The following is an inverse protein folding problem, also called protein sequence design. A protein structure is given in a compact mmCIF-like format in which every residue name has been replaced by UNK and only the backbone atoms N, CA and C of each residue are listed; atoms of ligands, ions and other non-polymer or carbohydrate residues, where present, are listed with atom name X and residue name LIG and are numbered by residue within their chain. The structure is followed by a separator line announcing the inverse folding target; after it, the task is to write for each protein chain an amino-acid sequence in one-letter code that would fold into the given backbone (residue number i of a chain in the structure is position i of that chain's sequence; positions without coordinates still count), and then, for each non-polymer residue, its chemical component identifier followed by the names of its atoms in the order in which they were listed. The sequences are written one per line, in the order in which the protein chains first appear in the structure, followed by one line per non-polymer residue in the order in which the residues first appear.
data_IF_824257638088
#
_entry.id   IF_824257638088
#
_cell.length_a   1.000
_cell.length_b   1.000
_cell.length_c   1.000
_cell.angle_alpha   90.00
_cell.angle_beta   90.00
_cell.angle_gamma   90.00
#
_symmetry.space_group_name_H-M   'P 1'
#
loop_
_entity.id
_entity.type
_entity.pdbx_description
1 polymer ?
#
# COMPACT_ATOMS: atom_id res chain seq x y z
N UNK A 1 -21.13 26.31 -26.82
CA UNK A 1 -20.75 25.71 -25.99
C UNK A 1 -19.47 25.44 -25.49
N UNK A 2 -18.86 26.02 -24.60
CA UNK A 2 -17.89 25.97 -24.16
C UNK A 2 -17.41 24.73 -23.43
N UNK A 3 -17.20 23.82 -24.32
CA UNK A 3 -16.40 22.49 -23.51
C UNK A 3 -15.37 22.92 -22.79
N UNK A 4 -14.94 22.40 -21.13
CA UNK A 4 -14.48 22.48 -20.75
C UNK A 4 -13.14 21.47 -20.88
N UNK A 5 -12.09 22.23 -21.02
CA UNK A 5 -11.08 21.65 -21.40
C UNK A 5 -10.65 19.74 -20.10
N UNK A 6 -11.27 19.69 -19.71
CA UNK A 6 -11.53 18.83 -18.46
C UNK A 6 -12.27 17.41 -19.10
N UNK A 7 -12.59 17.87 -20.17
CA UNK A 7 -13.75 16.54 -20.78
C UNK A 7 -12.31 15.51 -21.24
N UNK A 8 -11.77 16.01 -21.66
CA UNK A 8 -10.47 14.90 -22.32
C UNK A 8 -9.16 14.73 -21.47
N UNK A 9 -8.75 15.53 -20.25
CA UNK A 9 -7.93 14.74 -19.39
C UNK A 9 -7.81 13.20 -19.33
N UNK A 10 -6.97 12.02 -19.59
CA UNK A 10 -7.21 10.93 -19.36
C UNK A 10 -6.90 10.76 -17.96
N UNK A 11 -7.74 9.76 -17.23
CA UNK A 11 -7.31 9.52 -16.27
C UNK A 11 -6.24 9.06 -16.14
N UNK A 12 -5.96 9.49 -14.82
CA UNK A 12 -4.61 8.62 -14.25
C UNK A 12 -4.89 7.03 -13.90
N UNK A 13 -4.13 6.36 -14.09
CA UNK A 13 -4.43 4.96 -13.36
C UNK A 13 -4.42 4.75 -11.92
N UNK A 14 -5.75 4.34 -11.28
CA UNK A 14 -5.33 3.99 -9.72
C UNK A 14 -3.73 3.35 -9.18
N UNK A 15 -3.19 4.22 -8.06
CA UNK A 15 -2.08 3.48 -7.55
C UNK A 15 -1.98 2.44 -6.42
N UNK A 16 -1.76 1.91 -6.69
CA UNK A 16 -1.95 0.26 -5.19
C UNK A 16 -0.39 0.95 -4.75
N UNK A 17 0.14 0.97 -2.98
CA UNK A 17 1.03 1.09 -2.57
C UNK A 17 0.96 0.04 -1.75
N UNK A 18 2.62 -0.93 -1.77
CA UNK A 18 2.78 -1.70 -0.68
C UNK A 18 3.82 -1.00 0.42
N UNK A 19 2.82 -0.44 1.44
CA UNK A 19 3.15 0.11 2.33
C UNK A 19 4.36 -0.54 3.54
N UNK A 20 4.14 -2.17 3.27
CA UNK A 20 5.54 -2.57 4.30
C UNK A 20 6.38 -2.55 3.74
N UNK A 21 6.66 -3.07 2.42
CA UNK A 21 7.46 -2.84 1.47
C UNK A 21 7.94 -1.19 1.62
N UNK A 22 7.57 -0.59 1.58
CA UNK A 22 7.99 1.13 0.87
C UNK A 22 8.53 1.35 2.50
N UNK A 23 7.68 1.05 3.64
CA UNK A 23 8.02 1.40 5.29
C UNK A 23 9.33 1.12 5.41
N UNK A 24 9.52 -0.45 5.15
CA UNK A 24 10.71 -1.19 5.41
C UNK A 24 11.98 -0.72 4.50
N UNK A 25 11.48 -0.34 3.62
CA UNK A 25 12.88 0.12 2.42
C UNK A 25 13.32 1.89 3.09
N UNK A 26 12.62 2.69 3.40
CA UNK A 26 12.72 3.93 3.89
C UNK A 26 13.31 3.63 5.12
N UNK A 27 13.07 2.90 5.93
CA UNK A 27 13.80 2.41 7.58
C UNK A 27 15.21 1.94 7.39
N UNK A 28 15.58 1.69 6.11
CA UNK A 28 16.80 0.79 5.62
C UNK A 28 16.74 -0.73 6.08
N UNK A 29 15.32 -1.43 5.93
CA UNK A 29 14.83 -2.55 6.27
C UNK A 29 15.10 -3.04 7.83
N UNK A 30 15.21 -2.26 8.48
CA UNK A 30 15.54 -2.45 9.93
C UNK A 30 14.43 -1.83 10.51
N UNK A 31 14.16 -0.50 10.51
CA UNK A 31 12.91 0.11 10.85
C UNK A 31 11.43 0.19 9.95
N UNK A 32 9.93 -0.24 10.49
CA UNK A 32 9.06 0.37 10.21
C UNK A 32 8.69 1.88 9.65
N UNK A 33 9.43 2.42 9.03
CA UNK A 33 9.31 3.83 8.89
C UNK A 33 7.88 4.50 8.12
N UNK A 34 6.86 5.49 8.60
CA UNK A 34 5.33 5.45 8.49
C UNK A 34 6.03 6.61 7.72
N UNK A 35 6.96 7.54 7.67
CA UNK A 35 6.87 8.35 7.24
C UNK A 35 7.22 8.24 5.52
N UNK A 36 7.92 6.82 5.25
CA UNK A 36 8.57 6.82 4.01
C UNK A 36 6.74 6.58 2.74
N UNK A 37 5.81 5.99 3.79
CA UNK A 37 4.82 5.82 3.04
C UNK A 37 4.28 7.28 2.80
N UNK A 38 4.18 8.31 4.29
CA UNK A 38 3.94 9.52 3.71
C UNK A 38 3.85 10.40 2.58
N UNK A 39 5.61 10.06 2.07
CA UNK A 39 6.18 10.70 1.36
C UNK A 39 6.04 10.02 -0.55
N UNK A 40 6.00 8.21 -0.18
CA UNK A 40 5.29 7.84 -1.56
C UNK A 40 3.45 8.77 -2.06
N UNK A 41 3.10 8.63 -0.81
CA UNK A 41 1.39 8.95 -1.31
C UNK A 41 1.77 10.80 -1.46
N UNK A 42 2.40 11.22 -1.26
CA UNK A 42 2.35 12.88 -1.59
C UNK A 42 3.12 13.00 -2.36
N UNK A 43 4.25 12.31 -3.02
CA UNK A 43 4.67 12.43 -4.32
C UNK A 43 3.71 12.13 -5.47
N UNK A 44 2.50 11.07 -5.21
CA UNK A 44 1.68 11.45 -6.06
C UNK A 44 0.13 11.64 -6.61
N UNK A 45 0.01 12.49 -4.74
CA UNK A 45 -0.75 13.47 -4.46
C UNK A 45 -0.60 14.65 -5.87
N UNK A 46 0.82 15.13 -5.69
CA UNK A 46 1.39 15.78 -5.85
C UNK A 46 1.25 16.16 -7.69
N UNK A 47 1.24 15.11 -8.31
CA UNK A 47 0.98 14.66 -10.19
C UNK A 47 -0.12 14.36 -10.04
N UNK A 48 -0.96 14.67 -9.07
CA UNK A 48 -2.89 15.09 -9.74
C UNK A 48 -3.26 13.54 -9.10
N UNK A 49 -2.99 12.74 -8.66
CA UNK A 49 -3.56 11.14 -8.83
C UNK A 49 -4.29 11.42 -7.42
N UNK A 50 -5.62 10.94 -7.70
CA UNK A 50 -6.91 11.26 -7.28
C UNK A 50 -6.99 9.85 -6.26
N UNK A 51 -6.82 8.48 -6.99
CA UNK A 51 -7.41 7.20 -6.71
C UNK A 51 -6.03 6.40 -6.22
N UNK A 52 -5.38 6.69 -4.65
CA UNK A 52 -4.28 5.87 -4.17
C UNK A 52 -4.55 5.26 -3.31
N UNK A 53 -4.56 4.19 -2.79
CA UNK A 53 -4.48 2.75 -1.68
C UNK A 53 -3.01 2.77 -1.76
N UNK A 54 -2.88 2.64 0.26
CA UNK A 54 -1.92 1.76 0.52
C UNK A 54 -2.42 0.84 1.75
N UNK A 55 -1.78 -0.74 1.55
CA UNK A 55 -2.36 -1.58 2.17
C UNK A 55 -0.78 -2.10 2.88
N UNK A 56 -1.41 -1.77 4.09
CA UNK A 56 -0.66 -1.77 5.80
C UNK A 56 -0.79 -2.75 6.99
N UNK A 57 -0.42 -4.13 7.41
CA UNK A 57 -1.16 -5.08 8.32
C UNK A 57 -1.74 -4.23 9.51
N UNK A 58 -3.33 -4.81 9.41
CA UNK A 58 -3.48 -4.06 11.31
C UNK A 58 -2.90 -4.25 12.24
N UNK A 59 -2.10 -5.39 12.51
CA UNK A 59 -1.33 -5.36 13.44
C UNK A 59 0.38 -4.13 13.86
N UNK A 60 -0.14 -3.53 12.67
CA UNK A 60 1.16 -2.33 12.62
C UNK A 60 0.10 -0.96 13.47
N UNK A 61 -0.51 -1.18 13.68
CA UNK A 61 -1.52 -0.12 14.78
C UNK A 61 -1.22 -0.94 16.15
N UNK A 62 -0.82 -2.06 16.60
CA UNK A 62 -0.52 -2.28 17.87
C UNK A 62 0.72 -1.83 18.77
N UNK A 63 0.53 -1.54 19.81
CA UNK A 63 1.74 -0.65 20.10
C UNK A 63 3.34 -1.72 20.06
N UNK A 64 4.04 -0.50 19.96
CA UNK A 64 5.24 -0.97 19.56
C UNK A 64 6.16 -2.07 20.35
N UNK A 65 6.72 -3.04 19.48
CA UNK A 65 7.31 -4.05 20.61
C UNK A 65 9.28 -3.73 20.30
N UNK A 66 9.87 -4.19 20.96
CA UNK A 66 11.49 -4.27 20.81
C UNK A 66 12.14 -4.84 18.99
N UNK A 67 11.51 -6.04 18.71
CA UNK A 67 11.32 -7.27 18.01
C UNK A 67 10.34 -6.38 16.45
N UNK A 68 9.76 -5.52 16.49
CA UNK A 68 9.16 -4.32 15.36
C UNK A 68 9.18 -3.23 16.32
N UNK A 69 10.65 -2.71 16.01
CA UNK A 69 10.73 -0.83 15.50
C UNK A 69 9.84 -0.19 14.41
N UNK A 70 9.02 0.70 15.02
CA UNK A 70 8.02 1.52 14.33
C UNK A 70 8.45 2.72 14.54
N UNK A 71 8.07 3.80 13.42
CA UNK A 71 8.59 4.84 13.51
C UNK A 71 7.75 5.97 13.24
N UNK A 72 7.26 6.98 13.70
CA UNK A 72 5.66 7.99 13.15
C UNK A 72 4.74 7.19 13.29
N UNK A 73 4.12 6.53 13.88
CA UNK A 73 2.89 5.30 13.82
C UNK A 73 1.57 6.20 13.55
N UNK A 74 1.17 7.25 14.21
CA UNK A 74 0.33 8.32 13.95
C UNK A 74 0.19 8.31 12.48
N UNK A 75 0.83 8.79 11.81
CA UNK A 75 1.01 8.72 10.03
C UNK A 75 0.15 7.70 9.57
N UNK A 76 -0.27 6.08 10.24
CA UNK A 76 -1.07 5.07 9.24
C UNK A 76 -2.51 5.91 9.73
N UNK A 77 -2.88 6.23 11.00
CA UNK A 77 -4.20 6.67 11.50
C UNK A 77 -4.43 7.64 10.67
N UNK A 78 -3.98 8.96 10.28
CA UNK A 78 -3.95 10.10 9.92
C UNK A 78 -4.21 9.42 7.79
N UNK A 79 -3.35 8.32 7.30
CA UNK A 79 -3.84 8.12 6.04
C UNK A 79 -5.24 7.28 5.91
N UNK A 80 -5.29 6.45 6.97
CA UNK A 80 -6.99 6.27 7.16
C UNK A 80 -7.48 6.58 7.38
N UNK A 81 -7.54 7.89 8.16
CA UNK A 81 -8.47 8.68 8.18
C UNK A 81 -9.06 9.15 6.65
N UNK A 82 -8.04 9.53 6.39
CA UNK A 82 -8.07 10.28 4.54
C UNK A 82 -8.33 9.31 3.62
N UNK A 83 -8.68 8.12 3.59
CA UNK A 83 -9.06 7.25 3.67
C UNK A 83 -8.22 6.62 1.80
N UNK A 84 -6.58 6.84 2.40
CA UNK A 84 -5.59 6.82 1.99
C UNK A 84 -5.03 4.82 2.23
N UNK A 85 -5.27 4.96 2.97
CA UNK A 85 -4.89 3.21 3.84
C UNK A 85 -5.70 2.89 4.23
N UNK A 86 -5.63 1.27 3.80
CA UNK A 86 -6.55 0.31 4.06
C UNK A 86 -5.46 -0.82 5.06
N UNK A 87 -5.80 -1.68 6.46
CA UNK A 87 -5.26 -1.76 6.97
C UNK A 87 -6.24 -3.31 6.49
N UNK A 88 -4.80 -4.69 5.98
CA UNK A 88 -5.39 -6.05 5.50
C UNK A 88 -5.78 -6.66 6.87
N UNK A 89 -6.69 -7.43 7.02
CA UNK A 89 -6.65 -8.28 8.02
C UNK A 89 -5.53 -9.28 8.80
N UNK A 90 -5.45 -8.98 10.08
CA UNK A 90 -4.28 -9.86 10.64
C UNK A 90 -4.72 -10.20 12.07
N UNK A 91 -4.44 -11.87 12.27
CA UNK A 91 -5.50 -12.13 13.61
C UNK A 91 -3.81 -13.02 14.21
N UNK A 92 -4.09 -13.63 15.61
CA UNK A 92 -3.61 -14.11 16.49
C UNK A 92 -3.99 -15.02 16.54
N UNK A 93 -3.69 -16.72 16.77
CA UNK A 93 -4.19 -17.71 16.71
C UNK A 93 -3.19 -18.92 17.42
N UNK A 94 -3.41 -19.15 18.56
CA UNK A 94 -2.44 -19.89 19.78
C UNK A 94 -1.15 -18.93 19.65
N UNK A 95 -1.21 -17.92 19.92
CA UNK A 95 -0.35 -17.11 20.50
C UNK A 95 0.59 -17.23 19.11
N UNK A 96 0.64 -17.60 17.95
CA UNK A 96 1.18 -17.23 16.98
C UNK A 96 0.28 -16.12 15.75
N UNK A 97 1.31 -15.46 15.20
CA UNK A 97 0.54 -14.16 14.37
C UNK A 97 0.78 -14.82 12.96
N UNK A 98 -1.21 -15.23 12.47
CA UNK A 98 -0.92 -15.54 11.04
C UNK A 98 -1.17 -13.94 10.39
N UNK A 99 0.25 -13.64 9.56
CA UNK A 99 -0.06 -12.45 8.85
C UNK A 99 -0.60 -13.14 7.55
N UNK A 100 -1.90 -12.54 6.87
CA UNK A 100 -2.12 -12.75 5.67
C UNK A 100 -1.35 -12.13 4.87
N UNK A 101 -0.80 -12.45 3.53
CA UNK A 101 0.13 -11.65 2.54
C UNK A 101 -0.65 -10.34 2.05
N UNK A 102 -0.23 -9.18 2.69
CA UNK A 102 -0.90 -8.21 2.08
C UNK A 102 -0.96 -7.75 0.79
N UNK A 103 0.20 -8.58 -0.08
CA UNK A 103 1.01 -8.89 -1.11
C UNK A 103 -0.68 -9.28 -2.22
N UNK A 104 -1.35 -10.16 -1.46
CA UNK A 104 -2.59 -10.44 -2.31
C UNK A 104 -4.06 -9.46 -2.47
N UNK A 105 -3.85 -8.76 -1.68
CA UNK A 105 -4.58 -7.22 -1.54
C UNK A 105 -4.10 -6.20 -2.33
N UNK A 106 -3.02 -5.95 -2.62
CA UNK A 106 -2.18 -5.11 -3.39
C UNK A 106 -2.70 -5.81 -4.36
N UNK A 107 -1.87 -6.63 -5.05
CA UNK A 107 -2.12 -7.03 -6.52
C UNK A 107 -3.71 -7.42 -6.65
N UNK A 108 -4.48 -8.29 -5.78
CA UNK A 108 -5.89 -7.98 -6.52
C UNK A 108 -6.43 -6.56 -6.94
N UNK A 109 -6.25 -5.19 -5.94
CA UNK A 109 -6.81 -4.35 -6.31
C UNK A 109 -6.15 -3.85 -7.40
N UNK A 110 -5.04 -3.87 -7.48
CA UNK A 110 -4.47 -3.04 -9.08
C UNK A 110 -5.48 -4.02 -10.16
N UNK A 111 -5.39 -5.62 -9.89
CA UNK A 111 -5.91 -6.30 -11.20
C UNK A 111 -7.16 -5.58 -11.58
N UNK A 112 -7.86 -5.80 -10.40
CA UNK A 112 -9.63 -5.40 -10.68
C UNK A 112 -9.94 -4.21 -11.32
N UNK A 113 -8.71 -3.06 -10.64
CA UNK A 113 -8.83 -1.54 -11.63
C UNK A 113 -8.37 -1.27 -12.34
N UNK A 114 -6.91 -2.16 -12.88
CA UNK A 114 -6.29 -1.16 -14.18
C UNK A 114 -5.06 -0.81 -13.45
N UNK A 115 -4.93 -0.94 -12.19
CA UNK A 115 -4.10 -0.01 -11.40
C UNK A 115 -2.53 -0.21 -11.53
N UNK A 116 -1.97 0.74 -10.91
CA UNK A 116 -0.02 0.40 -10.84
C UNK A 116 -0.04 0.08 -9.21
N UNK A 117 0.60 -0.88 -9.10
CA UNK A 117 1.68 -1.75 -7.96
C UNK A 117 2.68 -0.52 -7.64
N UNK A 118 3.21 -0.10 -6.71
CA UNK A 118 4.27 0.69 -6.23
C UNK A 118 4.64 -0.60 -4.99
N UNK A 119 5.81 -1.41 -5.29
CA UNK A 119 6.45 -2.01 -4.48
C UNK A 119 8.22 -2.34 -4.94
N UNK A 120 9.05 -3.00 -4.61
CA UNK A 120 10.12 -3.32 -4.64
C UNK A 120 9.98 -5.48 -4.81
N UNK A 121 8.90 -5.51 -4.14
CA UNK A 121 8.95 -6.77 -4.43
C UNK A 121 8.30 -7.27 -5.84
N UNK A 122 9.11 -8.35 -6.44
CA UNK A 122 8.61 -9.14 -7.74
C UNK A 122 7.18 -10.35 -7.10
N UNK A 123 6.82 -10.92 -5.73
CA UNK A 123 5.53 -11.29 -6.01
C UNK A 123 5.88 -12.36 -6.65
N UNK A 124 7.09 -13.21 -6.41
CA UNK A 124 7.19 -14.88 -7.56
C UNK A 124 6.45 -15.74 -7.23
N UNK A 125 5.96 -15.79 -5.68
CA UNK A 125 5.01 -16.85 -5.50
C UNK A 125 3.65 -16.55 -5.79
N UNK A 126 3.16 -15.18 -5.63
CA UNK A 126 1.77 -14.95 -6.73
C UNK A 126 1.66 -14.51 -7.68
N UNK A 127 3.01 -14.53 -8.26
CA UNK A 127 2.77 -14.64 -9.62
C UNK A 127 2.56 -15.83 -10.68
N UNK A 128 2.51 -16.92 -9.95
CA UNK A 128 2.64 -18.21 -10.20
C UNK A 128 1.21 -18.86 -10.35
N UNK A 129 0.73 -18.33 -8.98
CA UNK A 129 -0.70 -18.55 -8.81
C UNK A 129 -2.18 -17.90 -9.62
N UNK A 130 -1.54 -16.58 -9.77
CA UNK A 130 -3.27 -15.95 -11.28
C UNK A 130 -2.32 -15.29 -12.24
N UNK A 131 -2.47 -15.55 -13.61
CA UNK A 131 -2.16 -15.03 -14.60
C UNK A 131 -2.81 -13.28 -14.55
N UNK A 132 -3.63 -12.93 -13.85
CA UNK A 132 -4.27 -11.63 -13.62
C UNK A 132 -3.14 -10.67 -12.41
N UNK A 133 -2.78 -11.52 -11.95
CA UNK A 133 -1.78 -10.83 -10.79
C UNK A 133 -0.09 -10.40 -12.02
N UNK A 134 0.34 -12.23 -12.67
CA UNK A 134 1.39 -11.91 -13.89
C UNK A 134 1.35 -10.79 -14.69
N UNK A 135 0.11 -10.26 -14.93
CA UNK A 135 -0.39 -9.04 -15.75
C UNK A 135 0.44 -7.97 -15.25
N UNK A 136 -0.18 -7.69 -13.91
CA UNK A 136 0.07 -6.21 -13.22
C UNK A 136 1.68 -6.23 -12.53
N UNK A 137 2.68 -7.46 -12.41
CA UNK A 137 3.90 -7.64 -12.25
C UNK A 137 4.80 -7.49 -13.65
#
# INVERSE_FOLDING_TARGET
VFISDDVFKPRLRPIVIDGSNVAMSHGNKEIFSCRGIKICVDWFRARGHQEITVFVPKWRKEAPRLDNAITEQEILNELEHERLLVFTPSRLVGGKRLVCYDDRYVLRLAADNDGIVVSNDNYRDLVQESPEFRKVV
#
